data_IF_212616100563
#
_entry.id   IF_212616100563
#
_cell.length_a   1.000
_cell.length_b   1.000
_cell.length_c   1.000
_cell.angle_alpha   90.00
_cell.angle_beta   90.00
_cell.angle_gamma   90.00
#
_symmetry.space_group_name_H-M   'P 1'
#
loop_
_entity.id
_entity.type
_entity.pdbx_description
1 polymer ?
#
# COMPACT_ATOMS: atom_id res chain seq x y z
N UNK A 1 -18.11 -35.08 -15.92
CA UNK A 1 -16.87 -35.65 -15.97
C UNK A 1 -16.04 -33.91 -16.84
N UNK A 2 -15.89 -33.47 -15.37
CA UNK A 2 -14.68 -32.56 -15.46
C UNK A 2 -13.19 -33.20 -15.12
N UNK A 3 -12.37 -32.74 -15.90
CA UNK A 3 -11.01 -33.28 -15.72
C UNK A 3 -10.47 -32.14 -14.64
N UNK A 4 -10.14 -32.60 -14.06
CA UNK A 4 -9.22 -31.91 -12.56
C UNK A 4 -8.23 -31.84 -12.98
N UNK A 5 -7.74 -30.68 -13.90
CA UNK A 5 -6.45 -30.27 -13.94
C UNK A 5 -5.75 -29.86 -12.39
N UNK A 6 -4.89 -30.71 -12.08
CA UNK A 6 -4.07 -30.60 -10.70
C UNK A 6 -3.18 -29.15 -11.31
N UNK A 7 -3.34 -28.38 -11.16
CA UNK A 7 -2.45 -26.65 -10.82
C UNK A 7 -1.59 -27.00 -9.46
N UNK A 8 -0.70 -27.94 -9.33
CA UNK A 8 -0.49 -27.86 -7.94
C UNK A 8 1.04 -26.94 -8.23
N UNK A 9 1.46 -26.24 -8.93
CA UNK A 9 2.52 -25.15 -9.19
C UNK A 9 2.04 -24.10 -8.08
N UNK A 10 3.06 -23.68 -7.14
CA UNK A 10 2.99 -23.13 -6.00
C UNK A 10 2.86 -21.64 -6.40
N UNK A 11 1.26 -20.85 -6.39
CA UNK A 11 0.89 -19.93 -6.30
C UNK A 11 1.95 -19.10 -6.31
N UNK A 12 2.61 -18.44 -7.16
CA UNK A 12 3.46 -17.15 -6.91
C UNK A 12 3.68 -16.30 -6.07
N UNK A 13 1.68 -15.91 -6.09
CA UNK A 13 1.55 -14.61 -4.96
C UNK A 13 1.69 -14.79 -3.45
N UNK A 14 2.20 -16.15 -3.08
CA UNK A 14 2.36 -16.39 -2.05
C UNK A 14 3.81 -15.81 -0.98
N UNK A 15 4.53 -15.56 -1.87
CA UNK A 15 5.75 -14.69 -1.64
C UNK A 15 5.67 -13.55 -1.10
N UNK A 16 4.56 -12.56 -2.21
CA UNK A 16 4.36 -11.23 -1.97
C UNK A 16 3.47 -11.11 -0.98
N UNK A 17 2.54 -11.98 -0.33
CA UNK A 17 1.37 -11.70 0.42
C UNK A 17 2.44 -11.66 1.90
N UNK A 18 3.24 -12.92 1.67
CA UNK A 18 3.89 -13.04 3.34
C UNK A 18 4.72 -12.36 3.51
N UNK A 19 5.68 -11.36 2.49
CA UNK A 19 6.27 -10.04 2.81
C UNK A 19 5.65 -8.98 3.17
N UNK A 20 4.28 -8.62 2.82
CA UNK A 20 3.38 -7.59 3.27
C UNK A 20 2.88 -8.54 4.34
N UNK A 21 2.28 -9.61 4.50
CA UNK A 21 2.17 -10.14 6.63
C UNK A 21 3.03 -10.09 7.19
N UNK A 22 4.21 -9.70 6.99
CA UNK A 22 5.44 -9.37 7.84
C UNK A 22 5.59 -8.13 8.03
N UNK A 23 5.77 -7.45 7.02
CA UNK A 23 5.48 -5.66 7.40
C UNK A 23 4.64 -5.49 8.40
N UNK A 24 3.30 -6.12 7.76
CA UNK A 24 1.97 -5.45 8.70
C UNK A 24 2.35 -5.75 10.33
N UNK A 25 2.57 -6.97 10.69
CA UNK A 25 2.77 -7.99 11.75
C UNK A 25 4.39 -7.07 12.55
N UNK A 26 5.19 -6.26 12.09
CA UNK A 26 6.02 -5.27 11.99
C UNK A 26 5.30 -4.17 12.24
N UNK A 27 4.62 -3.62 12.01
CA UNK A 27 3.95 -2.39 12.00
C UNK A 27 2.88 -2.23 13.08
N UNK A 28 2.27 -3.22 13.64
CA UNK A 28 1.23 -4.09 14.22
C UNK A 28 2.21 -3.92 15.80
N UNK A 29 3.06 -4.47 15.97
CA UNK A 29 4.30 -4.31 16.80
C UNK A 29 4.81 -3.49 17.21
N UNK A 30 5.34 -2.91 16.39
CA UNK A 30 5.73 -1.26 16.33
C UNK A 30 4.60 -0.12 17.40
N UNK A 31 3.34 -0.59 16.47
CA UNK A 31 2.39 0.58 17.09
C UNK A 31 2.26 0.23 18.54
N UNK A 32 1.59 -0.91 18.70
CA UNK A 32 0.97 -1.49 20.01
C UNK A 32 2.29 -1.57 21.35
N UNK A 33 3.39 -1.93 20.87
CA UNK A 33 4.82 -1.75 21.93
C UNK A 33 5.12 -0.40 22.35
N UNK A 34 4.92 1.29 21.52
CA UNK A 34 5.01 1.96 21.81
C UNK A 34 4.99 2.35 23.16
N UNK A 35 5.61 3.20 23.83
CA UNK A 35 6.87 3.47 23.59
C UNK A 35 7.91 2.89 23.97
N UNK A 36 8.08 1.71 23.92
CA UNK A 36 8.87 0.64 24.35
C UNK A 36 9.78 1.05 25.32
N UNK A 37 9.47 1.78 26.08
CA UNK A 37 9.71 1.71 28.04
C UNK A 37 9.85 0.73 28.60
N UNK A 38 10.23 -0.45 28.46
CA UNK A 38 9.66 -1.72 29.04
C UNK A 38 11.16 -1.76 30.10
N UNK A 39 9.89 -2.20 31.68
CA UNK A 39 10.31 -2.21 33.08
C UNK A 39 9.92 -3.27 33.68
N UNK A 40 11.09 -3.94 34.40
CA UNK A 40 11.32 -5.65 34.95
C UNK A 40 10.24 -5.34 36.48
N UNK A 41 10.62 -3.94 37.11
CA UNK A 41 9.54 -4.25 38.27
C UNK A 41 8.26 -2.81 38.50
N UNK A 42 8.04 -3.06 37.50
CA UNK A 42 6.64 -2.30 36.84
C UNK A 42 5.20 -2.85 37.85
N UNK A 43 4.13 -2.23 38.28
CA UNK A 43 3.06 -2.56 38.83
C UNK A 43 2.36 -3.13 37.91
N UNK A 44 2.20 -4.76 37.77
CA UNK A 44 1.26 -5.08 36.39
C UNK A 44 -0.44 -4.63 36.69
N UNK A 45 -1.06 -4.46 36.13
CA UNK A 45 -2.16 -3.82 36.08
C UNK A 45 -3.05 -4.83 34.72
N UNK A 46 -4.10 -5.76 34.99
CA UNK A 46 -5.07 -6.02 34.55
C UNK A 46 -6.36 -5.57 34.53
N UNK A 47 -6.81 -5.34 33.66
CA UNK A 47 -8.32 -4.66 33.22
C UNK A 47 -9.37 -5.88 32.51
N UNK A 48 -10.60 -5.95 32.90
CA UNK A 48 -11.70 -7.13 32.26
C UNK A 48 -12.62 -6.28 31.72
N UNK A 49 -12.75 -4.66 31.47
CA UNK A 49 -13.47 -4.13 31.46
C UNK A 49 -12.96 -3.61 29.30
N UNK A 50 -13.11 -3.32 29.00
CA UNK A 50 -12.58 -3.22 27.38
C UNK A 50 -14.14 -1.77 26.92
N UNK A 51 -13.23 -0.60 26.55
CA UNK A 51 -14.42 -0.11 26.18
C UNK A 51 -14.59 -0.58 24.53
N UNK A 52 -15.75 -0.21 24.08
CA UNK A 52 -16.47 0.24 22.49
C UNK A 52 -15.37 0.60 22.17
N UNK A 53 -14.47 1.56 22.04
CA UNK A 53 -13.46 1.96 20.93
C UNK A 53 -12.15 1.38 21.05
N UNK A 54 -11.74 0.70 21.90
CA UNK A 54 -10.76 -0.36 22.29
C UNK A 54 -11.05 -1.56 21.67
N UNK A 55 -12.37 -1.83 21.94
CA UNK A 55 -12.46 -3.32 21.00
C UNK A 55 -12.60 -3.17 19.27
N UNK A 56 -13.12 -2.02 18.95
CA UNK A 56 -13.05 -1.62 17.20
C UNK A 56 -11.77 -1.45 17.36
N UNK A 57 -11.49 -0.34 17.41
CA UNK A 57 -9.38 -0.33 17.40
C UNK A 57 -8.72 -1.83 17.17
N UNK A 58 -8.95 -2.45 18.15
CA UNK A 58 -8.14 -4.10 18.07
C UNK A 58 -8.47 -4.79 16.93
N UNK A 59 -10.07 -4.82 16.58
CA UNK A 59 -10.47 -5.52 15.11
C UNK A 59 -10.19 -5.39 14.47
N UNK A 60 -10.22 -3.43 14.12
CA UNK A 60 -9.52 -3.22 13.09
C UNK A 60 -7.85 -2.77 12.80
N UNK A 61 -7.46 -3.16 14.11
CA UNK A 61 -5.98 -3.33 13.84
C UNK A 61 -5.16 -4.53 13.07
N UNK A 62 -6.42 -5.70 13.26
CA UNK A 62 -5.39 -6.90 13.54
C UNK A 62 -6.78 -7.67 11.79
N UNK A 63 -7.59 -6.98 11.43
CA UNK A 63 -8.25 -7.42 10.46
C UNK A 63 -7.06 -7.41 9.00
N UNK A 64 -6.29 -6.28 8.54
CA UNK A 64 -5.42 -6.37 7.50
C UNK A 64 -4.57 -7.97 8.28
N UNK A 65 -3.91 -7.96 9.07
CA UNK A 65 -3.08 -9.13 9.63
C UNK A 65 -3.96 -10.41 9.21
N UNK A 66 -4.74 -10.71 9.36
CA UNK A 66 -6.07 -11.75 9.46
C UNK A 66 -5.59 -11.86 7.36
N UNK A 67 -6.26 -10.73 7.21
CA UNK A 67 -6.62 -10.73 5.61
C UNK A 67 -5.25 -11.12 4.56
N UNK A 68 -4.23 -10.67 5.07
CA UNK A 68 -2.93 -10.90 4.53
C UNK A 68 -1.98 -12.44 4.75
N UNK A 69 -2.65 -12.81 6.07
CA UNK A 69 -2.45 -14.21 6.47
C UNK A 69 -3.42 -15.05 5.46
N UNK A 70 -4.37 -14.60 5.54
CA UNK A 70 -5.56 -15.87 4.24
C UNK A 70 -4.81 -16.18 3.30
N UNK A 71 -4.62 -14.93 2.46
CA UNK A 71 -3.88 -14.81 1.07
C UNK A 71 -2.50 -15.65 1.12
N UNK A 72 -1.73 -15.36 1.89
CA UNK A 72 -0.19 -16.13 2.19
C UNK A 72 -0.52 -17.80 2.21
N UNK A 73 -1.77 -18.23 2.70
CA UNK A 73 -1.72 -19.82 3.05
C UNK A 73 -1.99 -19.83 1.04
N UNK A 74 -1.46 -21.58 1.27
CA UNK A 74 -1.58 -22.46 -0.12
C UNK A 74 -2.88 -22.29 -0.54
N UNK A 75 -3.82 -22.02 -1.71
CA UNK A 75 -5.02 -21.99 -1.80
C UNK A 75 -5.61 -23.69 -2.45
N UNK A 76 -5.33 -24.48 -0.99
CA UNK A 76 -5.86 -26.10 -1.12
C UNK A 76 -7.61 -25.75 -0.53
N UNK A 77 -8.19 -26.54 -1.52
CA UNK A 77 -9.58 -25.76 -1.98
C UNK A 77 -10.82 -25.78 -0.70
N UNK A 78 -10.63 -25.65 0.56
CA UNK A 78 -11.10 -25.65 1.62
C UNK A 78 -10.32 -24.88 3.14
N UNK A 79 -10.21 -24.09 2.83
CA UNK A 79 -8.77 -23.35 3.76
C UNK A 79 -10.12 -22.49 4.68
N UNK A 80 -10.35 -23.58 5.84
CA UNK A 80 -10.71 -23.16 7.27
C UNK A 80 -10.14 -21.92 7.79
N UNK A 81 -10.94 -21.05 8.02
CA UNK A 81 -10.82 -19.63 8.41
C UNK A 81 -10.41 -19.68 9.88
N UNK A 82 -11.24 -20.51 10.43
CA UNK A 82 -10.86 -20.44 12.04
C UNK A 82 -9.13 -20.73 12.68
N UNK A 83 -8.17 -21.36 12.05
CA UNK A 83 -7.32 -20.94 12.29
C UNK A 83 -6.67 -19.89 12.47
N UNK A 84 -7.16 -18.95 11.61
CA UNK A 84 -6.74 -17.44 11.69
C UNK A 84 -7.01 -16.95 12.74
N UNK A 85 -7.81 -17.01 13.72
CA UNK A 85 -8.47 -16.89 14.71
C UNK A 85 -7.37 -17.01 15.41
N UNK A 86 -6.81 -18.22 15.81
CA UNK A 86 -6.12 -19.29 16.60
C UNK A 86 -4.67 -18.03 16.22
N UNK A 87 -4.28 -18.20 15.54
CA UNK A 87 -3.31 -17.17 14.98
C UNK A 87 -2.99 -15.66 15.44
N UNK A 88 -4.51 -15.03 15.47
CA UNK A 88 -4.82 -13.83 15.90
C UNK A 88 -4.42 -13.46 17.38
N UNK A 89 -5.24 -14.73 17.97
CA UNK A 89 -5.40 -14.75 19.62
C UNK A 89 -3.72 -15.17 20.30
N UNK A 90 -2.67 -15.71 19.30
CA UNK A 90 -1.73 -16.02 20.26
C UNK A 90 -0.95 -15.02 19.97
N UNK A 91 -0.86 -13.89 18.48
CA UNK A 91 0.00 -13.36 18.17
C UNK A 91 -0.85 -11.87 19.12
N UNK A 92 -1.96 -11.96 19.39
CA UNK A 92 -2.41 -10.89 20.53
C UNK A 92 -1.97 -11.39 22.33
N UNK A 93 -1.68 -12.76 22.59
CA UNK A 93 -0.97 -12.96 23.57
C UNK A 93 0.17 -12.65 23.83
N UNK A 94 0.89 -12.53 22.82
CA UNK A 94 2.43 -12.46 22.83
C UNK A 94 2.15 -10.82 23.28
N UNK A 95 1.64 -10.11 22.36
CA UNK A 95 1.11 -8.52 22.54
C UNK A 95 1.12 -8.37 23.75
N UNK A 96 0.29 -9.00 24.44
CA UNK A 96 -0.27 -8.51 25.61
C UNK A 96 0.99 -8.75 26.65
N UNK A 97 1.59 -9.89 26.75
CA UNK A 97 2.52 -10.61 27.69
C UNK A 97 3.55 -9.26 27.47
N UNK A 98 3.96 -8.87 26.36
CA UNK A 98 5.02 -7.86 26.39
C UNK A 98 4.25 -6.51 27.13
N UNK A 99 3.13 -6.39 27.03
CA UNK A 99 2.70 -4.86 27.31
C UNK A 99 2.74 -5.37 29.25
N UNK A 100 2.81 -6.12 29.53
CA UNK A 100 2.64 -6.39 30.88
C UNK A 100 4.07 -5.72 31.38
N UNK A 101 4.90 -5.75 30.92
CA UNK A 101 6.61 -4.89 31.22
C UNK A 101 6.25 -3.26 30.44
N UNK A 102 5.36 -3.04 30.04
CA UNK A 102 4.85 -1.38 29.90
C UNK A 102 4.36 -0.59 30.88
N UNK A 103 4.68 0.52 31.80
CA UNK A 103 4.17 1.02 33.06
C UNK A 103 2.91 1.71 32.50
N UNK A 104 2.26 2.36 31.47
CA UNK A 104 1.29 3.05 31.34
C UNK A 104 0.29 2.32 30.42
N UNK A 105 0.40 0.76 30.41
CA UNK A 105 -0.04 0.08 29.74
C UNK A 105 -1.16 -1.22 30.39
N UNK A 106 -2.48 -1.40 30.03
CA UNK A 106 -3.23 -2.59 30.63
C UNK A 106 -3.06 -3.84 29.83
N UNK A 107 -2.82 -5.04 30.40
CA UNK A 107 -3.58 -6.07 29.63
C UNK A 107 -4.65 -6.64 29.81
N UNK A 108 -5.29 -6.90 28.80
CA UNK A 108 -7.20 -6.69 28.92
C UNK A 108 -7.38 -8.81 27.94
N UNK A 109 -7.89 -9.49 28.50
CA UNK A 109 -8.63 -10.44 27.48
C UNK A 109 -9.41 -10.09 26.94
N UNK A 110 -9.82 -9.30 26.48
CA UNK A 110 -10.74 -8.37 25.66
C UNK A 110 -10.18 -8.47 24.65
N UNK A 111 -9.29 -7.20 24.73
CA UNK A 111 -8.11 -7.12 23.66
C UNK A 111 -7.81 -8.22 23.23
N UNK A 112 -6.94 -9.31 23.44
CA UNK A 112 -6.98 -10.48 22.80
C UNK A 112 -8.09 -11.12 22.02
N UNK A 113 -9.32 -11.45 22.47
CA UNK A 113 -10.56 -11.95 21.93
C UNK A 113 -11.11 -10.62 20.55
N UNK A 114 -10.91 -9.16 21.03
CA UNK A 114 -10.83 -8.47 20.01
C UNK A 114 -10.29 -8.36 18.52
N UNK A 115 -8.87 -8.43 18.73
CA UNK A 115 -7.49 -8.77 18.21
C UNK A 115 -8.09 -10.29 17.15
N UNK A 116 -7.72 -11.09 18.18
CA UNK A 116 -8.30 -12.25 17.14
C UNK A 116 -9.61 -12.63 16.29
N UNK A 117 -10.74 -11.64 17.10
CA UNK A 117 -11.83 -11.30 15.88
C UNK A 117 -11.67 -10.79 14.84
N UNK A 118 -10.81 -9.68 15.08
CA UNK A 118 -10.22 -9.04 13.87
C UNK A 118 -9.54 -9.92 12.56
N UNK A 119 -8.36 -10.64 13.77
CA UNK A 119 -7.91 -11.36 12.33
C UNK A 119 -8.85 -12.32 11.75
N UNK A 120 -9.48 -12.78 12.22
CA UNK A 120 -10.35 -13.45 11.97
C UNK A 120 -11.57 -12.89 10.57
N UNK A 121 -12.13 -11.97 11.09
CA UNK A 121 -12.79 -11.61 9.57
C UNK A 121 -12.25 -10.95 8.45
N UNK A 122 -11.35 -10.64 9.10
CA UNK A 122 -9.78 -10.25 7.79
C UNK A 122 -10.10 -11.25 7.01
N UNK A 123 -9.64 -12.84 7.20
CA UNK A 123 -9.67 -13.60 6.41
C UNK A 123 -10.37 -14.47 5.49
N UNK A 124 -12.02 -13.81 6.44
CA UNK A 124 -13.28 -14.14 6.00
C UNK A 124 -13.31 -13.19 4.59
N UNK A 125 -13.06 -11.87 5.22
CA UNK A 125 -12.75 -10.56 3.83
C UNK A 125 -12.49 -11.28 2.64
N UNK A 126 -10.63 -11.58 2.74
CA UNK A 126 -9.75 -12.45 1.96
C UNK A 126 -10.43 -13.31 1.26
N UNK A 127 -11.49 -14.35 1.32
CA UNK A 127 -12.24 -15.28 1.45
C UNK A 127 -13.40 -15.18 0.38
N UNK A 128 -13.97 -14.06 0.66
CA UNK A 128 -15.02 -13.61 -0.18
C UNK A 128 -14.64 -12.79 -1.37
N UNK A 129 -13.29 -12.38 -1.37
CA UNK A 129 -12.19 -11.66 -2.32
C UNK A 129 -12.22 -12.35 -3.26
N UNK A 130 -11.43 -13.61 -3.02
CA UNK A 130 -11.12 -14.31 -3.65
C UNK A 130 -11.98 -15.36 -4.60
N UNK A 131 -13.25 -15.48 -3.47
CA UNK A 131 -14.41 -16.23 -4.41
C UNK A 131 -14.68 -15.40 -5.40
N UNK A 132 -15.16 -13.79 -5.10
CA UNK A 132 -15.23 -12.61 -6.26
C UNK A 132 -15.02 -13.18 -7.67
N UNK A 133 -13.28 -13.04 -7.24
CA UNK A 133 -12.11 -12.90 -8.59
C UNK A 133 -11.97 -14.51 -8.61
N UNK A 134 -12.67 -15.39 -8.31
CA UNK A 134 -12.41 -16.83 -8.85
C UNK A 134 -13.64 -16.96 -10.07
N UNK A 135 -14.61 -16.38 -10.29
CA UNK A 135 -15.46 -16.63 -10.72
C UNK A 135 -15.39 -16.16 -12.13
N UNK A 136 -13.90 -15.80 -12.52
CA UNK A 136 -13.71 -15.07 -14.05
C UNK A 136 -12.92 -16.14 -14.52
N UNK A 137 -13.00 -16.08 -16.10
CA UNK A 137 -12.25 -16.93 -17.14
C UNK A 137 -11.26 -17.15 -17.10
N UNK A 138 -10.04 -16.31 -16.05
CA UNK A 138 -8.80 -16.25 -16.10
C UNK A 138 -8.10 -16.28 -14.77
N UNK A 139 -9.01 -16.98 -14.36
CA UNK A 139 -8.53 -17.10 -12.41
C UNK A 139 -7.11 -16.39 -11.67
N UNK A 140 -7.19 -14.99 -12.70
CA UNK A 140 -6.13 -14.42 -11.80
C UNK A 140 -6.26 -13.78 -10.27
N UNK A 141 -5.12 -14.29 -9.74
CA UNK A 141 -5.30 -13.42 -7.91
C UNK A 141 -5.54 -11.74 -8.04
N UNK A 142 -6.38 -11.22 -7.19
CA UNK A 142 -6.48 -9.89 -7.23
C UNK A 142 -4.96 -9.33 -7.10
N UNK A 143 -4.35 -10.12 -6.25
CA UNK A 143 -2.80 -9.81 -5.56
C UNK A 143 -1.74 -9.91 -6.77
N UNK A 144 -2.59 -10.54 -8.25
CA UNK A 144 -1.47 -10.17 -9.59
C UNK A 144 -1.71 -8.85 -9.90
N UNK A 145 -2.82 -8.04 -10.24
CA UNK A 145 -2.78 -6.99 -10.59
C UNK A 145 -1.72 -6.39 -10.19
N UNK A 146 -1.32 -5.84 -11.04
CA UNK A 146 -0.29 -4.51 -10.80
C UNK A 146 -0.96 -3.31 -10.55
N UNK A 147 -0.28 -2.79 -9.66
CA UNK A 147 -0.65 -1.31 -8.71
C UNK A 147 -1.22 -2.31 -7.21
N UNK A 148 -1.60 -2.86 -7.47
CA UNK A 148 -2.80 -3.19 -6.15
C UNK A 148 -2.27 -3.40 -4.95
N UNK A 149 -1.02 -3.79 -4.95
CA UNK A 149 0.41 -3.59 -3.98
C UNK A 149 -0.17 -2.20 -3.33
N UNK A 150 0.41 -1.15 -4.18
CA UNK A 150 0.80 0.06 -3.74
C UNK A 150 -0.98 0.64 -2.44
N UNK A 151 -2.32 -0.16 -3.61
CA UNK A 151 -3.79 -0.34 -2.55
C UNK A 151 -3.06 -0.53 -0.82
N UNK A 152 -2.56 -1.61 -0.98
CA UNK A 152 -2.46 -2.46 0.27
C UNK A 152 -1.42 -2.09 1.26
N UNK A 153 -0.29 -0.95 0.88
CA UNK A 153 1.00 -0.31 1.10
C UNK A 153 0.01 0.62 1.48
N UNK A 154 -1.24 1.73 1.67
CA UNK A 154 -1.60 3.26 1.31
C UNK A 154 -2.28 2.65 2.37
N UNK A 155 -2.94 1.65 3.20
CA UNK A 155 -3.41 1.26 4.73
C UNK A 155 -2.75 1.62 5.66
N UNK A 156 -1.79 1.32 5.90
CA UNK A 156 -1.18 1.55 7.27
C UNK A 156 -0.36 2.68 6.95
N UNK A 157 -0.08 3.24 6.06
CA UNK A 157 0.39 4.56 5.95
C UNK A 157 -0.49 5.80 6.15
N UNK A 158 -1.81 5.23 6.09
CA UNK A 158 -3.29 6.09 6.58
C UNK A 158 -3.22 6.02 8.28
N UNK A 159 -2.93 5.20 8.71
CA UNK A 159 -3.20 4.50 9.79
C UNK A 159 -2.12 5.47 10.65
N UNK A 160 -0.93 5.23 10.15
CA UNK A 160 0.35 5.99 10.56
C UNK A 160 0.05 7.79 11.03
N UNK A 161 -0.11 8.06 9.34
CA UNK A 161 -0.57 9.48 9.07
C UNK A 161 -1.87 9.63 10.38
N UNK A 162 -3.34 9.24 10.37
CA UNK A 162 -4.32 9.20 11.27
C UNK A 162 -3.85 9.40 12.70
N UNK A 163 -2.68 8.05 13.49
CA UNK A 163 -2.23 8.55 14.66
C UNK A 163 -1.40 9.44 14.78
N UNK A 164 -0.32 10.10 13.76
CA UNK A 164 -0.18 11.10 14.10
C UNK A 164 -0.25 12.44 14.30
N UNK A 165 -1.58 12.79 14.39
CA UNK A 165 -2.28 13.65 14.36
C UNK A 165 -2.78 14.24 16.14
N UNK A 166 -1.96 13.82 16.81
CA UNK A 166 -1.64 14.23 18.04
C UNK A 166 -1.01 15.19 18.24
N UNK A 167 -1.52 16.33 18.94
CA UNK A 167 -1.54 17.51 19.42
C UNK A 167 -1.70 18.71 18.15
N UNK A 168 -1.94 18.05 17.06
CA UNK A 168 -1.63 19.09 15.87
C UNK A 168 -3.14 18.58 14.67
N UNK A 169 -4.40 18.79 14.98
CA UNK A 169 -5.35 18.82 13.98
C UNK A 169 -4.99 19.15 12.52
N UNK A 170 -4.04 20.02 12.37
CA UNK A 170 -4.34 20.34 10.89
C UNK A 170 -2.92 19.57 9.64
N UNK A 171 -2.56 18.55 10.44
CA UNK A 171 -1.77 17.00 10.00
C UNK A 171 -2.83 16.23 9.43
N UNK A 172 -3.93 16.30 9.82
CA UNK A 172 -4.77 15.72 8.61
C UNK A 172 -5.33 15.83 7.48
N UNK A 173 -4.91 16.97 7.05
CA UNK A 173 -4.18 17.69 5.57
C UNK A 173 -3.23 16.77 4.95
N UNK A 174 -2.72 16.04 5.28
CA UNK A 174 -2.00 15.41 4.48
C UNK A 174 -2.70 13.91 4.35
N UNK A 175 -3.80 13.45 5.48
CA UNK A 175 -4.40 12.64 4.74
C UNK A 175 -5.45 12.44 3.39
N UNK A 176 -5.18 13.85 3.28
CA UNK A 176 -6.20 14.06 1.74
C UNK A 176 -5.21 13.29 0.99
N UNK A 177 -4.21 14.06 0.59
CA UNK A 177 -3.06 13.95 -0.11
C UNK A 177 -3.17 12.10 -0.59
N UNK A 178 -2.91 11.46 0.53
CA UNK A 178 -2.69 9.81 0.84
C UNK A 178 -4.40 9.39 -0.02
N UNK A 179 -5.37 9.48 0.91
CA UNK A 179 -6.68 9.41 -0.24
C UNK A 179 -7.15 9.90 -1.48
N UNK A 180 -5.94 10.67 -2.34
CA UNK A 180 -6.54 10.95 -3.32
C UNK A 180 -5.29 10.40 -4.57
N UNK A 181 -4.44 9.87 -3.88
CA UNK A 181 -3.40 9.19 -4.25
C UNK A 181 -3.54 7.93 -4.33
N UNK A 182 -4.54 7.28 -3.16
CA UNK A 182 -5.23 5.74 -3.32
C UNK A 182 -6.97 6.18 -4.22
N UNK A 183 -7.31 7.06 -4.61
CA UNK A 183 -8.50 7.20 -5.68
C UNK A 183 -8.35 7.56 -6.66
N UNK A 184 -6.86 7.83 -7.41
CA UNK A 184 -6.63 7.72 -8.81
C UNK A 184 -6.33 6.13 -8.65
N UNK A 185 -5.33 5.81 -7.70
CA UNK A 185 -5.26 4.80 -8.13
C UNK A 185 -6.36 3.07 -8.28
N UNK A 186 -7.15 3.41 -7.57
CA UNK A 186 -8.21 2.78 -7.45
C UNK A 186 -9.30 3.03 -8.71
N UNK A 187 -9.59 4.05 -9.29
CA UNK A 187 -10.32 4.15 -10.40
C UNK A 187 -9.64 3.86 -11.62
N UNK A 188 -7.86 4.32 -11.82
CA UNK A 188 -7.26 3.70 -13.08
C UNK A 188 -7.64 2.16 -12.85
N UNK A 189 -6.89 1.45 -12.01
CA UNK A 189 -7.15 0.07 -11.40
C UNK A 189 -8.59 -0.37 -12.00
N UNK A 190 -9.81 -0.02 -11.36
CA UNK A 190 -11.28 -0.64 -12.21
C UNK A 190 -10.97 0.25 -13.51
N UNK A 191 -11.00 1.22 -14.16
CA UNK A 191 -11.08 1.33 -15.36
C UNK A 191 -10.38 0.66 -16.06
N UNK A 192 -9.11 0.03 -16.21
CA UNK A 192 -8.03 -0.40 -17.07
C UNK A 192 -8.36 -2.14 -17.27
N UNK A 193 -8.65 -2.93 -15.58
CA UNK A 193 -8.34 -4.19 -15.07
C UNK A 193 -9.89 -4.38 -14.94
N UNK A 194 -10.40 -4.15 -13.82
CA UNK A 194 -11.29 -4.44 -13.02
C UNK A 194 -12.69 -4.71 -14.06
N UNK A 195 -13.14 -3.43 -14.67
CA UNK A 195 -14.15 -3.45 -15.11
C UNK A 195 -14.30 -4.23 -16.20
N UNK A 196 -13.60 -4.80 -16.86
CA UNK A 196 -13.77 -5.97 -17.98
C UNK A 196 -12.97 -7.28 -17.33
N UNK A 197 -12.29 -7.84 -16.18
CA UNK A 197 -12.53 -8.91 -15.69
C UNK A 197 -13.37 -9.54 -14.62
N UNK A 198 -14.22 -8.77 -14.71
CA UNK A 198 -15.29 -9.08 -13.55
C UNK A 198 -16.55 -8.54 -13.75
N UNK A 199 -17.51 -8.75 -13.61
CA UNK A 199 -19.27 -8.30 -13.12
C UNK A 199 -19.24 -7.35 -12.19
N UNK A 200 -18.17 -6.57 -12.19
CA UNK A 200 -18.44 -5.67 -10.92
C UNK A 200 -19.01 -4.91 -11.30
N UNK A 201 -20.21 -4.25 -11.03
CA UNK A 201 -21.15 -2.95 -10.97
C UNK A 201 -20.64 -1.86 -10.78
N UNK A 202 -20.92 -0.81 -11.21
CA UNK A 202 -20.10 0.17 -10.87
C UNK A 202 -20.66 1.07 -8.99
N UNK A 203 -21.71 0.49 -8.81
CA UNK A 203 -21.71 1.12 -7.43
C UNK A 203 -21.41 -0.04 -6.38
N UNK A 204 -20.63 -0.97 -6.82
CA UNK A 204 -20.27 -2.52 -6.11
C UNK A 204 -18.65 -1.64 -5.79
N UNK A 205 -18.34 -1.12 -6.85
CA UNK A 205 -16.88 -0.74 -6.90
C UNK A 205 -16.63 0.46 -5.55
N UNK A 206 -18.17 1.18 -6.12
CA UNK A 206 -18.07 2.51 -5.17
C UNK A 206 -18.21 2.31 -3.92
N UNK A 207 -18.93 1.09 -3.24
CA UNK A 207 -18.86 1.31 -2.32
C UNK A 207 -18.00 0.10 -1.44
N UNK A 208 -16.92 0.04 -2.48
CA UNK A 208 -16.07 -0.85 -1.78
C UNK A 208 -14.73 -0.25 -1.80
N UNK A 209 -14.58 1.02 -2.81
CA UNK A 209 -13.60 1.72 -2.20
C UNK A 209 -14.48 2.92 -0.73
N UNK A 210 -15.39 3.44 -0.82
CA UNK A 210 -15.95 3.80 0.18
C UNK A 210 -15.46 3.34 1.70
N UNK A 211 -15.72 1.78 1.83
CA UNK A 211 -15.46 0.95 2.90
C UNK A 211 -13.64 0.88 2.86
N UNK A 212 -13.09 0.68 1.94
CA UNK A 212 -11.37 1.06 1.96
C UNK A 212 -10.76 2.14 2.67
N UNK A 213 -11.31 3.62 1.99
CA UNK A 213 -11.36 4.92 2.93
C UNK A 213 -11.57 4.82 4.09
N UNK A 214 -12.68 4.20 4.17
CA UNK A 214 -13.17 4.13 5.96
C UNK A 214 -12.40 3.49 7.17
N UNK A 215 -11.76 2.32 6.31
CA UNK A 215 -11.03 1.75 6.73
C UNK A 215 -9.63 2.16 7.71
N UNK A 216 -9.06 3.06 5.89
CA UNK A 216 -7.92 3.79 5.66
C UNK A 216 -7.90 5.09 6.63
N UNK A 217 -8.92 6.01 7.18
CA UNK A 217 -8.96 6.56 8.14
C UNK A 217 -9.60 6.66 9.48
N UNK A 218 -9.33 5.24 9.62
CA UNK A 218 -9.87 4.45 11.16
C UNK A 218 -9.64 5.81 12.26
N UNK A 219 -7.97 5.32 12.04
CA UNK A 219 -7.43 6.21 13.69
C UNK A 219 -7.65 7.72 14.00
N UNK A 220 -7.66 8.16 12.49
CA UNK A 220 -7.83 9.69 12.78
C UNK A 220 -9.78 9.71 12.89
N UNK A 221 -10.28 9.05 12.78
CA UNK A 221 -12.12 9.25 12.51
C UNK A 221 -11.94 8.81 14.55
N UNK A 222 -11.50 8.23 15.42
CA UNK A 222 -11.70 8.43 16.33
C UNK A 222 -11.29 9.54 17.37
N UNK A 223 -10.44 10.63 16.66
CA UNK A 223 -10.53 11.55 16.85
C UNK A 223 -10.81 13.07 16.93
N UNK A 224 -11.18 12.70 15.57
CA UNK A 224 -11.61 13.93 14.52
C UNK A 224 -12.56 13.41 13.49
N UNK A 225 -13.86 13.38 14.05
CA UNK A 225 -14.95 12.25 13.32
C UNK A 225 -15.34 12.93 11.68
N UNK A 226 -15.47 14.66 11.91
CA UNK A 226 -16.17 15.33 11.11
C UNK A 226 -15.24 15.72 10.27
N UNK A 227 -13.84 15.95 10.34
CA UNK A 227 -13.11 16.02 9.08
C UNK A 227 -12.39 14.64 8.20
N UNK A 228 -12.37 13.67 9.61
CA UNK A 228 -12.00 12.47 8.81
C UNK A 228 -13.45 11.76 7.80
N UNK A 229 -14.81 12.03 8.18
CA UNK A 229 -15.40 11.71 7.01
C UNK A 229 -15.41 12.47 5.97
N UNK A 230 -15.69 13.83 6.23
CA UNK A 230 -14.86 14.89 5.09
C UNK A 230 -14.14 14.19 3.68
N UNK A 231 -13.05 13.46 4.26
CA UNK A 231 -11.76 13.14 3.87
C UNK A 231 -11.98 11.98 3.06
N UNK A 232 -13.14 10.77 3.37
CA UNK A 232 -13.55 9.58 3.50
C UNK A 232 -14.51 10.01 2.04
N UNK A 233 -15.41 10.79 1.79
CA UNK A 233 -16.14 12.00 1.41
C UNK A 233 -15.87 11.93 -0.09
N UNK A 234 -14.63 12.80 -0.19
CA UNK A 234 -14.15 13.97 -1.03
C UNK A 234 -13.30 12.38 -1.77
N UNK A 235 -12.26 11.55 -1.11
CA UNK A 235 -12.01 10.83 -1.96
C UNK A 235 -13.07 9.59 -2.53
N UNK A 236 -14.14 9.04 -1.76
CA UNK A 236 -15.01 8.51 -2.53
C UNK A 236 -15.46 9.00 -3.98
N UNK A 237 -15.63 10.44 -3.44
CA UNK A 237 -16.21 11.16 -5.03
C UNK A 237 -15.43 11.17 -5.73
N UNK A 238 -14.19 11.48 -5.46
CA UNK A 238 -13.16 11.29 -6.31
C UNK A 238 -12.84 10.24 -7.20
N UNK A 239 -13.39 8.97 -6.48
CA UNK A 239 -13.22 7.65 -7.39
C UNK A 239 -14.53 7.89 -8.51
N UNK A 240 -15.69 8.09 -8.05
CA UNK A 240 -16.60 8.04 -8.33
C UNK A 240 -17.11 8.70 -9.30
N UNK A 241 -16.48 9.88 -9.82
CA UNK A 241 -15.93 10.50 -10.76
C UNK A 241 -14.94 10.13 -11.79
N UNK A 242 -13.91 9.56 -11.20
CA UNK A 242 -12.37 8.78 -12.02
C UNK A 242 -13.46 8.04 -12.97
N UNK A 243 -14.11 7.15 -12.73
CA UNK A 243 -14.18 5.69 -13.27
C UNK A 243 -15.76 5.92 -14.25
N UNK A 244 -16.27 7.29 -14.28
CA UNK A 244 -17.15 7.77 -15.77
C UNK A 244 -16.32 7.56 -16.68
N UNK A 245 -16.75 6.75 -17.59
CA UNK A 245 -15.92 6.34 -19.13
C UNK A 245 -15.48 7.33 -19.58
N UNK A 246 -14.24 7.44 -20.04
CA UNK A 246 -13.93 8.68 -21.18
C UNK A 246 -14.08 8.05 -22.76
N UNK A 247 -14.93 8.48 -23.39
CA UNK A 247 -14.66 8.02 -24.47
C UNK A 247 -13.36 8.14 -25.30
N UNK A 248 -12.87 7.08 -26.23
CA UNK A 248 -11.83 7.04 -26.92
C UNK A 248 -10.65 6.50 -25.70
N UNK A 249 -10.57 6.08 -24.96
CA UNK A 249 -9.50 4.90 -23.96
C UNK A 249 -9.77 3.59 -24.91
N UNK A 250 -8.32 3.23 -25.60
CA UNK A 250 -8.92 1.83 -25.98
C UNK A 250 -8.41 0.95 -24.16
N UNK A 251 -8.75 -0.10 -24.62
CA UNK A 251 -8.57 -1.13 -23.42
C UNK A 251 -7.59 -1.59 -23.25
N UNK A 252 -6.33 -1.42 -24.57
CA UNK A 252 -5.35 -2.54 -24.82
C UNK A 252 -4.04 -1.94 -23.95
N UNK A 253 -4.13 -0.61 -23.88
CA UNK A 253 -2.74 0.02 -23.61
C UNK A 253 -2.35 -0.85 -22.31
N UNK A 254 -1.09 -1.73 -22.95
CA UNK A 254 -0.24 -2.38 -22.06
C UNK A 254 0.41 -1.67 -21.11
N UNK A 255 0.26 -0.38 -21.01
CA UNK A 255 1.31 0.24 -20.37
C UNK A 255 0.70 1.37 -19.54
N UNK A 256 -0.64 1.13 -18.90
CA UNK A 256 -1.13 2.47 -18.16
C UNK A 256 -0.51 2.71 -17.25
N UNK A 257 -0.48 2.00 -16.42
CA UNK A 257 0.42 1.45 -14.83
C UNK A 257 1.33 2.56 -15.23
N UNK A 258 2.13 2.93 -16.01
CA UNK A 258 3.10 4.11 -15.84
C UNK A 258 2.65 5.32 -16.25
N UNK A 259 1.51 5.74 -16.57
CA UNK A 259 0.77 6.88 -16.91
C UNK A 259 -0.56 6.73 -15.72
N UNK A 260 -0.66 6.14 -15.20
CA UNK A 260 -1.09 5.64 -12.86
C UNK A 260 -0.26 6.70 -12.51
N UNK A 261 1.53 5.68 -12.24
CA UNK A 261 2.21 6.22 -11.47
C UNK A 261 2.74 7.64 -11.77
N UNK A 262 2.68 8.21 -13.02
CA UNK A 262 3.28 9.55 -12.72
C UNK A 262 2.01 10.46 -12.19
N UNK A 263 0.77 10.28 -12.17
CA UNK A 263 -0.40 10.90 -11.40
C UNK A 263 -0.03 10.67 -10.14
N UNK A 264 -0.17 9.35 -9.75
CA UNK A 264 -0.03 9.55 -8.32
C UNK A 264 1.23 9.69 -7.58
N UNK A 265 2.24 9.49 -8.25
CA UNK A 265 3.44 10.22 -7.86
C UNK A 265 3.55 11.65 -7.56
N UNK A 266 2.58 12.23 -8.24
CA UNK A 266 2.60 13.72 -7.89
C UNK A 266 2.21 13.91 -6.23
N UNK A 267 1.00 13.21 -6.27
CA UNK A 267 0.03 13.87 -5.01
C UNK A 267 1.43 13.05 -4.06
N UNK A 268 1.54 12.04 -4.18
CA UNK A 268 2.72 11.38 -3.03
C UNK A 268 4.27 12.41 -3.13
N UNK A 269 4.50 12.40 -4.48
CA UNK A 269 5.49 13.54 -3.27
C UNK A 269 5.10 14.60 -3.19
N UNK A 270 4.06 15.46 -2.99
CA UNK A 270 3.66 16.43 -2.65
C UNK A 270 3.51 16.07 -1.04
N UNK A 271 3.13 15.33 -1.14
CA UNK A 271 2.76 14.34 0.52
C UNK A 271 4.23 14.32 1.34
N UNK A 272 4.84 13.31 0.63
CA UNK A 272 6.47 13.38 1.48
C UNK A 272 6.86 14.72 1.75
N UNK A 273 6.88 15.76 0.68
CA UNK A 273 7.30 16.87 0.99
C UNK A 273 6.53 17.75 2.35
N UNK A 274 5.38 18.26 2.33
CA UNK A 274 4.19 19.06 3.03
C UNK A 274 4.68 18.20 4.78
N UNK A 275 4.77 16.80 4.56
CA UNK A 275 5.41 15.55 5.82
C UNK A 275 6.35 16.03 6.41
N UNK A 276 7.77 16.30 5.58
CA UNK A 276 9.06 16.42 5.71
C UNK A 276 9.04 18.29 6.38
N UNK A 277 8.07 19.39 5.86
CA UNK A 277 8.50 20.70 6.48
C UNK A 277 7.43 21.04 7.47
N UNK A 278 6.44 19.85 7.89
CA UNK A 278 5.40 20.15 8.68
C UNK A 278 6.07 19.75 10.15
N UNK A 279 5.80 21.11 11.26
CA UNK A 279 5.06 21.97 10.97
C UNK A 279 5.12 23.25 10.84
N UNK A 280 4.41 24.07 9.85
CA UNK A 280 4.78 25.49 9.48
C UNK A 280 4.17 26.67 10.57
N UNK A 281 5.32 27.55 10.48
CA UNK A 281 6.38 27.50 9.97
C UNK A 281 7.30 27.04 10.64
N UNK A 282 8.12 27.33 9.57
CA UNK A 282 10.03 26.55 10.11
C UNK A 282 10.56 27.56 10.42
N UNK A 283 11.71 26.50 11.81
CA UNK A 283 12.08 27.56 13.00
C UNK A 283 13.93 27.49 12.46
N UNK A 284 14.06 28.59 11.95
CA UNK A 284 15.35 29.05 10.76
C UNK A 284 16.62 28.66 11.47
N UNK A 285 16.63 27.25 12.34
CA UNK A 285 17.85 27.06 12.67
C UNK A 285 18.37 25.48 11.95
N UNK A 286 19.07 25.30 11.40
CA UNK A 286 19.47 24.12 10.43
C UNK A 286 20.39 23.02 11.28
N UNK A 287 20.20 22.25 12.02
CA UNK A 287 21.52 21.45 12.94
C UNK A 287 21.60 20.39 12.14
N UNK A 288 22.46 19.43 12.25
CA UNK A 288 23.30 18.37 11.94
C UNK A 288 23.85 17.45 13.09
N UNK A 289 23.33 16.45 13.06
CA UNK A 289 23.92 15.32 14.10
C UNK A 289 24.29 13.67 13.26
N UNK A 290 25.50 13.32 13.94
CA UNK A 290 25.69 12.50 12.84
C UNK A 290 25.08 11.07 13.41
N UNK A 291 25.06 10.57 14.84
CA UNK A 291 24.25 9.57 15.28
C UNK A 291 22.73 9.73 15.31
N UNK A 292 22.19 10.73 15.56
CA UNK A 292 20.50 10.95 15.02
C UNK A 292 19.85 10.14 16.65
N UNK A 293 20.51 8.84 17.27
CA UNK A 293 20.04 8.31 18.64
C UNK A 293 19.63 8.93 19.50
N UNK A 294 19.96 10.42 20.12
CA UNK A 294 19.29 11.20 20.72
C UNK A 294 17.73 12.03 20.53
N UNK A 295 17.32 11.61 19.83
CA UNK A 295 15.83 11.52 19.93
C UNK A 295 15.29 10.75 19.76
N UNK A 296 15.86 9.24 20.07
CA UNK A 296 15.21 7.83 20.47
C UNK A 296 15.12 7.82 22.27
N UNK A 297 16.53 8.39 22.80
CA UNK A 297 16.87 8.62 24.19
C UNK A 297 15.93 8.97 25.44
N UNK A 298 15.28 9.83 25.27
CA UNK A 298 14.87 10.59 26.89
C UNK A 298 13.87 11.54 27.16
N UNK A 299 12.73 11.11 25.83
CA UNK A 299 11.89 12.56 25.63
C UNK A 299 10.82 11.69 23.93
N UNK A 300 11.10 10.36 24.07
CA UNK A 300 10.45 9.99 22.89
C UNK A 300 9.12 10.49 23.01
N UNK A 301 7.87 11.77 22.86
CA UNK A 301 6.69 11.61 22.73
C UNK A 301 5.91 10.58 21.65
N UNK A 302 5.23 10.12 22.01
CA UNK A 302 4.60 9.48 20.96
C UNK A 302 4.21 9.74 19.64
N UNK A 303 3.69 11.16 19.55
CA UNK A 303 3.70 11.72 18.28
C UNK A 303 5.06 11.58 17.39
N UNK A 304 6.50 11.67 18.17
CA UNK A 304 7.66 11.85 17.32
C UNK A 304 8.01 10.38 16.66
N UNK A 305 7.35 9.26 17.66
CA UNK A 305 7.72 7.93 17.21
C UNK A 305 6.66 7.55 16.21
N UNK A 306 5.98 7.86 16.24
CA UNK A 306 4.88 7.94 14.87
C UNK A 306 4.76 8.67 13.79
N UNK A 307 5.42 10.11 13.92
CA UNK A 307 5.72 10.61 12.80
C UNK A 307 7.16 9.87 11.89
N UNK A 308 8.07 9.10 12.82
CA UNK A 308 9.44 8.38 12.80
C UNK A 308 8.50 7.23 11.78
N UNK A 309 7.66 6.72 12.15
CA UNK A 309 6.92 5.64 11.39
C UNK A 309 6.51 5.89 10.25
N UNK A 310 5.69 6.90 10.20
CA UNK A 310 4.96 7.56 9.00
C UNK A 310 6.36 8.00 7.90
N UNK A 311 7.18 8.52 8.10
CA UNK A 311 8.12 9.13 7.69
C UNK A 311 9.02 7.51 6.87
N UNK A 312 9.14 6.48 7.89
CA UNK A 312 9.57 5.17 6.97
C UNK A 312 8.61 4.56 6.19
N UNK A 313 7.37 4.25 6.82
CA UNK A 313 6.51 4.23 5.59
C UNK A 313 6.07 4.64 4.43
N UNK A 314 6.30 5.88 4.38
CA UNK A 314 6.67 6.57 3.14
C UNK A 314 7.71 6.06 2.12
N UNK A 315 8.73 5.87 2.98
CA UNK A 315 9.90 5.84 1.94
C UNK A 315 9.55 3.80 1.46
N UNK A 316 8.86 3.20 2.42
CA UNK A 316 8.69 1.99 1.62
C UNK A 316 7.74 2.23 0.80
N UNK A 317 6.59 2.98 0.89
CA UNK A 317 5.73 2.87 -0.63
C UNK A 317 6.44 3.36 -1.43
N UNK A 318 7.65 5.05 -1.39
CA UNK A 318 7.81 5.34 -2.35
C UNK A 318 8.94 4.32 -3.26
N UNK A 319 9.71 4.04 -1.99
CA UNK A 319 10.92 2.29 -3.01
C UNK A 319 9.88 1.89 -4.18
N UNK A 320 8.88 1.06 -3.52
CA UNK A 320 7.92 0.12 -4.61
C UNK A 320 7.38 1.39 -5.75
N UNK A 321 6.84 2.20 -5.38
CA UNK A 321 6.53 3.16 -6.91
C UNK A 321 7.79 3.45 -7.67
N UNK A 322 8.74 3.50 -7.26
CA UNK A 322 10.30 3.72 -7.87
C UNK A 322 10.44 2.21 -9.01
N UNK A 323 10.34 0.98 -7.93
CA UNK A 323 10.45 -0.23 -8.25
C UNK A 323 9.76 -0.47 -9.49
N UNK A 324 8.42 -0.20 -9.71
CA UNK A 324 7.28 -0.42 -10.35
C UNK A 324 7.53 0.82 -12.05
N UNK A 325 8.01 1.77 -11.01
CA UNK A 325 8.44 2.70 -12.27
C UNK A 325 9.24 2.38 -13.76
N UNK A 326 10.63 2.02 -12.82
CA UNK A 326 11.96 1.51 -13.20
C UNK A 326 11.88 0.08 -13.58
N UNK A 327 11.10 -0.56 -13.15
CA UNK A 327 11.08 -1.74 -14.01
C UNK A 327 10.29 -1.97 -15.42
N UNK A 328 9.83 -1.13 -15.54
CA UNK A 328 9.31 -0.40 -17.19
C UNK A 328 10.19 0.22 -17.90
N UNK A 329 11.32 0.28 -17.61
CA UNK A 329 12.06 1.03 -18.23
C UNK A 329 13.18 0.32 -19.08
N UNK A 330 13.22 0.60 -20.63
CA UNK A 330 14.45 -0.06 -21.12
C UNK A 330 15.67 0.31 -20.88
N UNK A 331 16.38 0.10 -20.24
CA UNK A 331 17.80 0.65 -19.86
C UNK A 331 18.88 -0.39 -19.46
N UNK A 332 20.24 0.06 -19.26
CA UNK A 332 21.43 -1.02 -19.28
C UNK A 332 20.76 -1.00 -17.08
N UNK A 333 21.17 -2.59 -17.28
CA UNK A 333 21.03 -2.61 -15.36
C UNK A 333 21.45 -2.11 -14.25
N UNK A 334 23.02 -1.40 -15.08
CA UNK A 334 23.73 -0.26 -14.49
C UNK A 334 23.01 1.14 -14.53
N UNK A 335 22.44 1.61 -15.37
CA UNK A 335 21.64 3.07 -15.74
C UNK A 335 20.00 2.72 -14.69
N UNK A 336 19.44 1.60 -14.71
CA UNK A 336 18.87 1.12 -13.68
C UNK A 336 18.84 1.14 -12.09
N UNK A 337 20.57 0.51 -11.92
CA UNK A 337 20.54 0.74 -10.74
C UNK A 337 21.45 2.31 -10.36
N UNK A 338 21.66 3.54 -10.87
CA UNK A 338 22.22 4.55 -10.92
C UNK A 338 21.18 5.20 -10.40
N UNK A 339 20.02 5.08 -11.16
CA UNK A 339 18.38 5.87 -11.03
C UNK A 339 17.92 5.38 -9.72
N UNK A 340 17.99 4.33 -9.67
CA UNK A 340 17.45 3.54 -7.92
C UNK A 340 17.80 4.66 -6.78
N UNK A 341 19.68 4.64 -6.88
CA UNK A 341 20.19 5.19 -6.01
C UNK A 341 20.33 6.80 -5.65
N UNK A 342 19.89 6.95 -7.40
CA UNK A 342 19.55 8.34 -7.61
C UNK A 342 18.22 9.26 -6.84
N UNK A 343 17.31 8.40 -7.27
CA UNK A 343 16.20 8.82 -6.76
C UNK A 343 15.45 8.50 -5.10
N UNK A 344 16.06 7.40 -4.85
CA UNK A 344 15.81 7.30 -3.46
C UNK A 344 16.65 7.40 -2.44
N UNK A 345 17.76 7.33 -2.84
CA UNK A 345 18.71 8.59 -1.93
C UNK A 345 18.76 9.56 -1.98
N UNK A 346 18.65 10.33 -3.40
CA UNK A 346 18.54 11.53 -3.46
C UNK A 346 16.83 12.10 -2.59
N UNK A 347 16.07 11.06 -2.68
CA UNK A 347 14.87 11.65 -2.34
C UNK A 347 15.20 11.96 -0.60
N UNK A 348 15.80 10.40 -0.33
CA UNK A 348 15.78 10.72 1.30
C UNK A 348 17.46 12.23 1.78
N UNK A 349 17.90 12.21 1.29
CA UNK A 349 18.96 13.49 1.68
C UNK A 349 18.48 14.63 1.35
N UNK A 350 16.89 14.84 0.53
CA UNK A 350 16.48 16.10 0.61
C UNK A 350 15.34 16.20 1.29
N UNK A 351 14.89 15.17 1.41
CA UNK A 351 13.81 14.92 2.70
C UNK A 351 14.26 15.44 4.09
N UNK A 352 15.06 14.96 4.54
CA UNK A 352 15.85 15.02 5.64
C UNK A 352 16.65 16.29 5.57
N UNK A 353 17.62 17.14 4.53
CA UNK A 353 17.50 18.17 4.59
C UNK A 353 16.79 18.97 4.94
N UNK A 354 15.46 18.57 4.31
CA UNK A 354 14.31 19.64 4.44
C UNK A 354 13.26 19.66 6.01
N UNK A 355 13.62 18.89 6.73
CA UNK A 355 12.96 18.44 8.03
C UNK A 355 13.86 19.00 9.26
N UNK A 356 15.52 19.08 8.51
CA UNK A 356 16.29 19.22 10.01
C UNK A 356 16.44 21.02 9.93
N UNK A 357 15.64 21.51 8.83
CA UNK A 357 14.99 23.17 8.96
C UNK A 357 13.97 23.18 10.10
N UNK A 358 13.62 22.25 10.57
CA UNK A 358 12.42 22.11 12.09
C UNK A 358 13.14 22.13 13.31
N UNK A 359 12.67 23.06 14.52
CA UNK A 359 13.39 23.45 15.30
C UNK A 359 13.64 21.53 16.53
N UNK A 360 12.90 21.16 16.24
CA UNK A 360 12.88 19.86 17.26
C UNK A 360 13.57 18.42 16.23
N UNK A 361 13.98 18.86 15.05
CA UNK A 361 14.65 17.97 14.20
C UNK A 361 15.94 18.03 13.80
N UNK A 362 16.88 17.45 13.33
CA UNK A 362 18.41 17.54 13.30
C UNK A 362 18.63 16.24 11.83
N UNK A 363 19.46 17.13 10.87
CA UNK A 363 19.84 16.09 10.25
C UNK A 363 20.45 14.95 10.31
N UNK A 364 19.72 13.45 10.22
CA UNK A 364 20.20 12.25 11.12
C UNK A 364 20.89 11.44 9.99
N UNK A 365 21.78 10.88 9.80
CA UNK A 365 22.92 9.91 8.90
C UNK A 365 21.84 8.65 9.39
N UNK A 366 21.79 8.44 10.60
CA UNK A 366 20.73 7.40 11.32
C UNK A 366 19.69 6.86 10.05
N UNK A 367 18.56 8.19 10.39
CA UNK A 367 17.30 8.52 10.14
C UNK A 367 17.56 8.03 8.43
N UNK A 368 18.31 9.01 7.67
CA UNK A 368 18.77 8.96 6.62
C UNK A 368 19.12 7.43 5.86
N UNK A 369 19.77 6.44 6.58
CA UNK A 369 20.31 5.42 6.33
C UNK A 369 18.90 4.13 6.45
N UNK A 370 18.10 4.47 7.46
CA UNK A 370 16.93 3.66 7.89
C UNK A 370 15.56 3.66 6.60
N UNK A 371 15.55 5.51 5.92
CA UNK A 371 14.67 5.30 5.01
C UNK A 371 15.51 5.09 3.84
N UNK A 372 16.54 4.55 3.57
CA UNK A 372 16.99 4.15 2.07
C UNK A 372 16.66 2.73 2.36
N UNK A 373 16.74 2.26 3.23
CA UNK A 373 16.69 0.87 3.54
C UNK A 373 15.08 0.23 3.52
N UNK A 374 14.41 1.45 3.97
CA UNK A 374 13.04 0.77 3.83
C UNK A 374 12.55 1.07 2.38
N UNK A 375 13.01 2.30 1.86
CA UNK A 375 13.06 2.61 0.29
C UNK A 375 13.79 1.30 -0.43
N UNK A 376 14.34 0.53 -0.40
CA UNK A 376 15.08 -0.52 -0.94
C UNK A 376 14.17 -1.66 -0.90
N UNK A 377 13.57 -1.70 0.42
CA UNK A 377 12.55 -2.62 1.20
C UNK A 377 11.38 -2.66 0.30
N UNK A 378 10.78 -1.50 0.05
CA UNK A 378 9.97 -1.07 -0.88
C UNK A 378 9.63 -2.08 -2.48
N UNK A 379 11.48 -1.26 -3.13
CA UNK A 379 11.82 -2.39 -4.59
C UNK A 379 11.68 -3.76 -4.29
N UNK A 380 11.85 -4.41 -3.15
CA UNK A 380 12.14 -5.61 -3.03
C UNK A 380 10.87 -6.21 -2.99
N UNK A 381 9.86 -5.85 -2.25
CA UNK A 381 8.21 -6.29 -2.03
C UNK A 381 7.57 -6.14 -3.99
N UNK A 382 8.66 -5.12 -4.72
CA UNK A 382 7.96 -4.85 -6.18
C UNK A 382 8.81 -6.44 -6.65
N UNK A 383 10.03 -6.73 -6.82
CA UNK A 383 11.00 -7.42 -7.46
C UNK A 383 10.21 -8.59 -6.89
N UNK A 384 9.72 -9.18 -5.58
CA UNK A 384 8.76 -10.91 -5.28
C UNK A 384 7.49 -10.49 -5.89
N UNK A 385 6.77 -9.45 -6.29
CA UNK A 385 5.90 -9.15 -7.23
C UNK A 385 5.85 -9.34 -8.91
N UNK A 386 7.02 -8.58 -9.19
CA UNK A 386 7.06 -8.97 -10.79
C UNK A 386 7.86 -10.57 -11.16
N UNK A 387 8.37 -11.56 -10.20
CA UNK A 387 8.76 -12.81 -9.82
C UNK A 387 7.64 -13.53 -10.21
N UNK A 388 6.54 -13.20 -8.95
CA UNK A 388 4.97 -14.06 -8.91
C UNK A 388 4.08 -13.67 -10.52
N UNK A 389 4.15 -12.88 -11.12
CA UNK A 389 3.91 -12.63 -12.46
C UNK A 389 4.41 -13.29 -13.96
N UNK A 390 5.90 -13.30 -13.75
CA UNK A 390 6.79 -14.10 -14.46
C UNK A 390 6.37 -15.70 -14.37
N UNK A 391 6.23 -16.31 -13.09
CA UNK A 391 5.50 -17.61 -12.89
C UNK A 391 4.52 -17.84 -13.02
N UNK A 392 3.87 -17.66 -13.29
CA UNK A 392 2.02 -17.14 -13.64
C UNK A 392 1.83 -17.16 -14.76
N UNK A 393 2.56 -16.71 -15.79
CA UNK A 393 2.31 -16.69 -17.76
C UNK A 393 2.32 -18.25 -17.70
N UNK A 394 1.78 -18.17 -18.75
CA UNK A 394 1.42 -19.38 -19.38
C UNK A 394 2.38 -19.62 -19.89
N UNK A 395 3.55 -20.80 -19.73
CA UNK A 395 4.73 -21.16 -20.79
C UNK A 395 3.97 -21.34 -22.17
N UNK A 396 4.69 -20.24 -23.82
CA UNK A 396 3.73 -20.64 -24.74
C UNK A 396 4.53 -21.77 -24.91
N UNK A 397 3.43 -22.62 -25.45
CA UNK A 397 3.47 -24.20 -26.32
C UNK A 397 4.86 -23.92 -27.06
N UNK A 398 5.71 -24.67 -26.59
CA UNK A 398 7.20 -24.79 -27.90
C UNK A 398 6.63 -25.70 -28.67
N UNK A 399 5.84 -25.15 -29.98
CA UNK A 399 5.20 -25.75 -31.45
C UNK A 399 4.32 -25.11 -31.51
N UNK A 400 3.58 -24.21 -31.18
CA UNK A 400 2.68 -23.11 -31.55
C UNK A 400 3.59 -22.19 -32.31
N UNK A 401 4.10 -21.90 -33.35
CA UNK A 401 4.53 -21.04 -33.94
C UNK A 401 3.89 -20.02 -33.99
N UNK A 402 4.37 -18.65 -33.37
CA UNK A 402 4.06 -17.41 -33.16
C UNK A 402 3.61 -17.19 -34.70
N UNK A 403 1.80 -17.50 -34.92
CA UNK A 403 1.88 -16.62 -37.01
C UNK A 403 2.55 -15.70 -36.71
N UNK A 404 3.65 -15.21 -37.53
CA UNK A 404 4.30 -14.25 -37.57
C UNK A 404 3.87 -12.88 -37.22
N UNK A 405 3.83 -11.91 -36.57
CA UNK A 405 2.72 -10.76 -37.06
C UNK A 405 4.17 -10.25 -37.73
N UNK A 406 3.00 -10.19 -39.07
CA UNK A 406 3.63 -9.80 -40.41
C UNK A 406 4.82 -8.62 -40.36
N UNK A 407 5.61 -8.79 -40.38
CA UNK A 407 6.67 -7.73 -40.45
C UNK A 407 6.22 -6.97 -40.88
N UNK A 408 6.58 -5.47 -39.81
CA UNK A 408 5.76 -4.00 -40.12
C UNK A 408 6.23 -3.26 -41.40
N UNK A 409 7.09 -3.95 -42.06
CA UNK A 409 7.53 -4.04 -43.04
C UNK A 409 6.50 -4.17 -44.16
N UNK A 410 5.84 -5.34 -44.20
CA UNK A 410 5.19 -5.88 -45.35
C UNK A 410 3.76 -5.23 -45.14
N UNK A 411 3.15 -4.86 -44.00
CA UNK A 411 2.03 -4.04 -43.87
C UNK A 411 2.37 -2.90 -44.55
N UNK A 412 3.31 -2.20 -44.72
CA UNK A 412 3.11 -1.06 -45.69
C UNK A 412 3.32 -0.93 -46.36
N UNK A 413 3.66 -1.92 -46.96
CA UNK A 413 3.66 -2.47 -48.94
C UNK A 413 2.30 -2.79 -49.47
N UNK A 414 1.47 -3.20 -48.59
CA UNK A 414 -0.07 -3.62 -49.18
C UNK A 414 -1.03 -2.50 -48.50
N UNK A 415 -0.54 -1.67 -48.54
CA UNK A 415 -1.39 -0.17 -47.78
C UNK A 415 -0.57 0.15 -49.68
N UNK A 416 -0.69 -0.06 -50.65
CA UNK A 416 -0.64 0.46 -51.94
C UNK A 416 -1.83 1.37 -51.77
N UNK A 417 -1.83 2.87 -51.20
CA UNK A 417 -2.90 3.77 -51.64
C UNK A 417 -2.27 4.69 -52.82
N UNK A 418 -2.87 3.82 -53.86
CA UNK A 418 -2.81 5.13 -55.48
C UNK A 418 -3.23 6.11 -54.92
N UNK A 419 -2.02 7.77 -55.20
CA UNK A 419 -2.46 9.21 -54.66
C UNK A 419 -3.58 9.43 -55.68
N UNK A 420 -4.73 9.58 -54.98
CA UNK A 420 -5.69 10.27 -55.09
C UNK A 420 -5.32 11.85 -56.17
N UNK A 421 -5.96 12.04 -57.54
CA UNK A 421 -5.56 13.10 -58.06
C UNK A 421 -6.31 14.37 -56.89
N UNK A 422 -5.64 15.38 -57.28
CA UNK A 422 -5.65 16.51 -56.62
C UNK A 422 -6.64 17.11 -57.28
N UNK A 423 -8.03 17.51 -57.18
CA UNK A 423 -9.08 18.51 -57.66
C UNK A 423 -8.50 19.72 -58.21
N UNK A 424 -8.04 20.07 -59.52
CA UNK A 424 -7.93 20.96 -60.03
C UNK A 424 -8.74 22.25 -59.56
N UNK A 425 -8.63 23.20 -58.88
CA UNK A 425 -9.14 24.42 -58.81
C UNK A 425 -9.23 24.91 -60.24
N UNK A 426 -10.32 24.77 -60.40
CA UNK A 426 -10.75 26.20 -61.32
C UNK A 426 -11.03 27.42 -60.76
N UNK A 427 -10.28 28.33 -61.69
CA UNK A 427 -10.68 29.88 -61.37
C UNK A 427 -11.95 30.72 -62.40
N UNK A 428 -13.07 30.67 -61.48
CA UNK A 428 -13.70 31.66 -62.10
C UNK A 428 -14.24 32.52 -60.91
#
# INVERSE_FOLDING_TARGET
>A
MFSRMNVSGRIPGIQLSTALLWYMVLLVALVTLMPFEFQLNGRHRLSMIAGVGDVVGNIILFLPLGFLFQLSRKIDRQIRTWPVFLYGFAGSFVVEMLQLFLPDRYTSPADMLSNALGAWLGALGADALNRYFATGEKGTSVLELPLTQLVYLLIPLMWINGMSVFGDKYRLWLLVLLSFTAAVLLAELYNHRLRHATDLRKWQFIAGACSYFSLGIMPAYMRYPEESLLIAFLATTTVATLIIPKPGRSASERRFERVVLRKILFFFALYLFLMSIWPIPMKTAFRITLIGLDTLGRNSSIPYILRLLEYVGGFTLLGFMVGEYLGRFQGSKTQLRLLEILLLGGSAILLEGLRSFQGDYRFSLFQLGVSMLLGWYGMLLFHLQLRALKKGAPKAEPGKQSIQEPSRKTALTALGEKPHPIPQNRAI
#
